data_IF_882806868984
#
_entry.id   IF_882806868984
#
_cell.length_a   1.000
_cell.length_b   1.000
_cell.length_c   1.000
_cell.angle_alpha   90.00
_cell.angle_beta   90.00
_cell.angle_gamma   90.00
#
_symmetry.space_group_name_H-M   'P 1'
#
loop_
_entity.id
_entity.type
_entity.pdbx_description
1 polymer ?
#
# COMPACT_ATOMS: atom_id res chain seq x y z
N UNK A 1 9.38 13.18 -19.79
CA UNK A 1 10.03 14.29 -19.58
C UNK A 1 8.87 15.00 -18.84
N UNK A 2 8.05 14.41 -18.59
CA UNK A 2 6.78 15.50 -18.34
C UNK A 2 6.59 16.69 -17.37
N UNK A 3 7.51 16.30 -16.12
CA UNK A 3 7.57 17.40 -15.20
C UNK A 3 8.21 18.44 -15.56
N UNK A 4 9.73 18.11 -16.32
CA UNK A 4 9.97 18.95 -16.73
C UNK A 4 9.58 19.87 -17.79
N UNK A 5 9.21 19.37 -18.92
CA UNK A 5 7.83 19.67 -19.69
C UNK A 5 6.88 21.36 -19.70
N UNK A 6 6.45 20.51 -18.27
CA UNK A 6 5.35 20.90 -17.68
C UNK A 6 5.97 22.32 -16.77
N UNK A 7 6.80 21.96 -15.82
CA UNK A 7 7.57 23.08 -15.40
C UNK A 7 7.86 24.34 -16.34
N UNK A 8 8.75 23.92 -17.29
CA UNK A 8 8.91 24.69 -19.07
C UNK A 8 8.06 25.75 -18.95
N UNK A 9 6.62 24.97 -19.33
CA UNK A 9 5.81 25.66 -20.03
C UNK A 9 4.92 26.59 -19.53
N UNK A 10 5.21 26.06 -17.73
CA UNK A 10 4.63 27.11 -17.07
C UNK A 10 5.50 28.70 -16.19
N UNK A 11 6.88 28.88 -17.20
CA UNK A 11 7.67 29.29 -16.73
C UNK A 11 8.44 29.27 -16.10
N UNK A 12 9.22 28.12 -15.64
CA UNK A 12 10.23 27.53 -14.93
C UNK A 12 9.73 27.00 -13.70
N UNK A 13 8.68 26.92 -13.38
CA UNK A 13 7.71 27.27 -12.06
C UNK A 13 7.83 25.21 -11.45
N UNK A 14 7.90 25.19 -10.29
CA UNK A 14 7.95 23.92 -9.74
C UNK A 14 6.74 23.01 -10.26
N UNK A 15 5.85 21.83 -10.14
CA UNK A 15 5.10 21.08 -10.39
C UNK A 15 4.77 20.74 -8.96
N UNK A 16 3.29 20.28 -8.63
CA UNK A 16 2.58 20.11 -7.77
C UNK A 16 2.11 18.54 -8.04
N UNK A 17 2.93 17.66 -7.11
CA UNK A 17 2.36 15.88 -8.02
C UNK A 17 1.49 15.63 -7.15
N UNK A 18 -0.07 15.52 -7.81
CA UNK A 18 -0.92 14.73 -7.06
C UNK A 18 -1.39 13.45 -6.87
N UNK A 19 -1.35 12.28 -6.56
CA UNK A 19 -1.23 10.88 -6.60
C UNK A 19 -2.61 9.87 -5.84
N UNK A 20 -3.27 9.32 -6.13
CA UNK A 20 -4.14 8.33 -5.80
C UNK A 20 -3.41 7.03 -5.45
N UNK A 21 -3.86 6.14 -3.98
CA UNK A 21 -3.38 4.67 -4.00
C UNK A 21 -1.79 4.57 -4.09
N UNK A 22 -1.97 3.43 -5.13
CA UNK A 22 -0.66 2.87 -5.52
C UNK A 22 0.19 4.18 -6.32
N UNK A 23 -0.65 4.86 -6.87
CA UNK A 23 0.07 6.36 -7.24
C UNK A 23 0.93 7.05 -6.38
N UNK A 24 0.56 6.90 -5.16
CA UNK A 24 1.62 7.39 -3.92
C UNK A 24 2.90 6.75 -3.92
N UNK A 25 2.88 5.37 -4.02
CA UNK A 25 4.27 4.72 -3.49
C UNK A 25 4.75 5.05 -4.91
N UNK A 26 4.43 4.86 -5.82
CA UNK A 26 5.37 5.63 -7.33
C UNK A 26 5.78 6.64 -7.31
N UNK A 27 5.33 7.99 -7.00
CA UNK A 27 5.52 9.09 -6.60
C UNK A 27 7.07 9.60 -5.83
N UNK A 28 6.65 8.20 -4.27
CA UNK A 28 7.96 8.27 -3.91
C UNK A 28 8.94 7.90 -4.61
N UNK A 29 8.98 6.41 -5.13
CA UNK A 29 10.05 6.16 -5.50
C UNK A 29 10.65 7.24 -6.70
N UNK A 30 9.80 7.38 -7.90
CA UNK A 30 10.41 8.99 -8.54
C UNK A 30 11.14 9.92 -8.09
N UNK A 31 10.63 9.99 -6.62
CA UNK A 31 11.42 10.98 -6.12
C UNK A 31 12.94 10.70 -5.45
N UNK A 32 12.47 9.63 -4.51
CA UNK A 32 13.80 8.80 -4.11
C UNK A 32 15.00 8.34 -4.84
N UNK A 33 14.96 8.07 -6.13
CA UNK A 33 15.55 8.12 -7.47
C UNK A 33 16.33 9.24 -8.11
N UNK A 34 15.18 10.32 -8.15
CA UNK A 34 15.76 11.64 -8.62
C UNK A 34 17.14 12.24 -7.71
N UNK A 35 18.06 13.02 -8.26
CA UNK A 35 18.73 13.66 -7.13
C UNK A 35 18.15 14.89 -6.36
N UNK A 36 18.63 15.07 -5.11
CA UNK A 36 17.65 16.10 -4.54
C UNK A 36 18.08 17.89 -5.13
N UNK A 37 18.74 18.23 -6.31
CA UNK A 37 19.01 19.18 -6.82
C UNK A 37 17.59 19.26 -7.95
N UNK A 38 17.25 18.12 -8.48
CA UNK A 38 16.25 17.62 -9.57
C UNK A 38 15.36 18.45 -8.73
N UNK A 39 14.83 17.62 -7.24
CA UNK A 39 13.97 17.72 -6.82
C UNK A 39 13.43 18.89 -6.09
N UNK A 40 14.43 19.50 -6.26
CA UNK A 40 14.71 21.39 -5.47
C UNK A 40 14.34 22.01 -6.02
N UNK A 41 14.40 21.75 -7.94
CA UNK A 41 14.33 22.81 -8.82
C UNK A 41 12.96 22.41 -9.29
N UNK A 42 12.17 21.12 -9.47
CA UNK A 42 11.24 20.80 -10.29
C UNK A 42 10.10 20.48 -9.06
N UNK A 43 9.96 19.96 -8.09
CA UNK A 43 9.03 19.30 -7.48
C UNK A 43 8.22 20.52 -6.33
N UNK A 44 7.28 21.34 -6.09
CA UNK A 44 7.25 22.36 -5.52
C UNK A 44 6.64 21.57 -3.96
N UNK A 45 5.53 20.79 -4.34
CA UNK A 45 4.41 19.87 -3.55
C UNK A 45 4.60 18.59 -3.66
N UNK A 46 3.85 17.43 -3.17
CA UNK A 46 3.67 16.03 -3.36
C UNK A 46 2.07 16.11 -1.90
N UNK A 47 1.09 16.16 -2.94
CA UNK A 47 0.01 15.51 -2.22
C UNK A 47 -0.42 14.51 -2.69
N UNK A 48 -0.62 13.52 -2.02
CA UNK A 48 -0.89 11.73 -1.72
C UNK A 48 -2.81 11.63 -1.09
N UNK A 49 -3.16 11.12 -2.02
CA UNK A 49 -4.29 10.68 -1.42
C UNK A 49 -4.53 9.11 -1.13
N UNK A 50 -4.66 8.75 -0.22
CA UNK A 50 -5.19 7.50 0.55
C UNK A 50 -4.17 6.37 0.13
N UNK A 51 -2.96 6.73 0.32
CA UNK A 51 -1.35 6.12 -0.17
C UNK A 51 -1.44 5.39 0.81
N UNK A 52 -1.15 3.88 -0.02
CA UNK A 52 -0.93 2.24 1.15
C UNK A 52 0.74 2.30 1.87
N UNK A 53 1.02 3.04 2.38
CA UNK A 53 2.71 3.30 2.40
C UNK A 53 2.91 2.33 3.12
N UNK A 54 2.51 1.48 3.74
CA UNK A 54 2.52 -0.09 4.69
C UNK A 54 1.91 -1.14 3.79
N UNK A 55 1.08 -1.19 2.65
CA UNK A 55 0.15 -1.61 2.25
C UNK A 55 -0.93 -2.11 2.94
N UNK A 56 -1.88 -3.49 2.45
CA UNK A 56 -3.15 -3.23 2.93
C UNK A 56 -3.25 -4.63 3.29
N UNK A 57 -4.41 -5.34 4.22
CA UNK A 57 -4.47 -6.74 4.67
C UNK A 57 -5.49 -7.09 3.03
N UNK A 58 -6.03 -5.98 2.49
CA UNK A 58 -7.16 -6.80 1.20
C UNK A 58 -6.02 -7.63 0.40
N UNK A 59 -5.03 -7.21 0.22
CA UNK A 59 -4.26 -7.74 -0.70
C UNK A 59 -4.32 -9.15 -0.14
N UNK A 60 -4.43 -9.67 1.12
CA UNK A 60 -3.88 -10.73 1.49
C UNK A 60 -5.06 -11.80 0.91
N UNK A 61 -6.16 -10.99 1.15
CA UNK A 61 -7.52 -11.84 0.31
C UNK A 61 -7.40 -12.08 -1.39
N UNK A 62 -7.00 -10.86 -1.73
CA UNK A 62 -6.73 -10.84 -3.00
C UNK A 62 -5.85 -11.96 -3.55
N UNK A 63 -4.51 -12.03 -3.27
CA UNK A 63 -3.49 -13.28 -3.00
C UNK A 63 -4.35 -14.86 -2.95
N UNK A 64 -5.08 -14.72 -1.54
CA UNK A 64 -5.37 -15.92 -1.55
C UNK A 64 -6.96 -16.45 -1.99
N UNK A 65 -8.07 -15.78 -1.96
CA UNK A 65 -9.76 -16.23 -2.55
C UNK A 65 -9.14 -15.45 -4.26
N UNK A 66 -9.16 -14.36 -4.07
CA UNK A 66 -9.18 -13.62 -5.39
C UNK A 66 -10.42 -12.21 -4.95
N UNK A 67 -10.08 -11.21 -5.28
CA UNK A 67 -11.18 -9.80 -4.89
C UNK A 67 -11.95 -9.63 -5.89
N UNK A 68 -13.17 -10.01 -6.12
CA UNK A 68 -13.54 -9.18 -7.20
C UNK A 68 -13.97 -7.77 -7.58
N UNK A 69 -13.23 -7.11 -6.43
CA UNK A 69 -14.05 -5.63 -6.58
C UNK A 69 -15.98 -5.48 -6.61
N UNK A 70 -16.10 -6.08 -6.22
CA UNK A 70 -17.79 -6.40 -5.84
C UNK A 70 -18.38 -6.39 -7.65
N UNK A 71 -17.73 -6.51 -8.35
CA UNK A 71 -18.30 -7.39 -9.87
C UNK A 71 -19.17 -8.82 -9.64
N UNK A 72 -20.28 -8.82 -10.15
CA UNK A 72 -21.52 -9.37 -9.88
C UNK A 72 -20.76 -10.75 -10.58
N UNK A 73 -21.16 -11.96 -10.68
CA UNK A 73 -21.19 -13.33 -11.28
C UNK A 73 -19.93 -12.94 -11.74
N UNK A 74 -18.95 -12.83 -11.31
CA UNK A 74 -17.54 -13.35 -11.66
C UNK A 74 -16.69 -13.99 -10.77
N UNK A 75 -16.18 -15.17 -11.17
CA UNK A 75 -15.71 -16.29 -10.66
C UNK A 75 -13.89 -15.55 -9.43
N UNK A 76 -14.11 -15.48 -8.29
CA UNK A 76 -13.20 -15.02 -7.42
C UNK A 76 -11.69 -15.39 -8.00
N UNK A 77 -11.13 -16.95 -7.83
CA UNK A 77 -10.71 -17.50 -8.68
C UNK A 77 -9.86 -17.19 -10.39
N UNK A 78 -10.54 -17.12 -10.90
CA UNK A 78 -10.62 -17.17 -12.22
C UNK A 78 -9.42 -15.06 -12.29
N UNK A 79 -10.39 -14.74 -11.36
CA UNK A 79 -9.69 -13.17 -11.09
C UNK A 79 -8.65 -12.84 -10.52
N UNK A 80 -8.40 -14.18 -9.57
CA UNK A 80 -7.52 -14.17 -8.66
C UNK A 80 -5.79 -14.38 -9.26
N UNK A 81 -6.13 -15.36 -10.71
CA UNK A 81 -4.94 -15.67 -11.28
C UNK A 81 -4.35 -14.46 -12.01
N UNK A 82 -5.56 -13.06 -12.40
CA UNK A 82 -4.61 -11.92 -13.25
C UNK A 82 -4.30 -11.33 -11.77
N UNK A 83 -4.90 -11.35 -10.96
CA UNK A 83 -4.33 -10.42 -9.38
C UNK A 83 -2.86 -10.92 -9.50
N UNK A 84 -2.66 -12.31 -9.00
CA UNK A 84 -1.12 -13.00 -9.01
C UNK A 84 -0.03 -12.41 -9.64
N UNK A 85 -0.60 -12.33 -11.45
CA UNK A 85 -0.16 -12.13 -12.36
C UNK A 85 0.67 -10.61 -12.21
N UNK A 86 -0.27 -9.65 -11.91
CA UNK A 86 0.30 -8.02 -11.88
C UNK A 86 1.19 -8.01 -10.35
N UNK A 87 2.55 -7.76 -11.21
CA UNK A 87 3.42 -7.58 -9.75
C UNK A 87 3.39 -6.51 -8.74
N UNK A 88 2.10 -5.91 -9.33
CA UNK A 88 2.48 -4.06 -8.33
C UNK A 88 1.62 -5.15 -7.29
N UNK A 89 1.03 -5.69 -7.40
CA UNK A 89 0.26 -5.92 -5.88
C UNK A 89 1.16 -6.62 -5.03
N UNK A 90 2.21 -7.38 -5.28
CA UNK A 90 3.13 -7.74 -4.57
C UNK A 90 3.61 -6.38 -3.41
N UNK A 91 3.43 -5.28 -4.17
CA UNK A 91 4.15 -4.09 -3.56
C UNK A 91 3.18 -3.59 -2.40
N UNK A 92 1.73 -3.87 -2.40
CA UNK A 92 0.96 -4.03 -1.76
C UNK A 92 0.92 -4.77 -0.28
N UNK A 93 1.82 -5.83 -0.33
CA UNK A 93 2.09 -6.66 0.82
C UNK A 93 1.97 -6.11 2.27
N UNK A 94 1.51 -6.00 3.09
CA UNK A 94 1.44 -5.31 4.78
C UNK A 94 3.24 -5.65 5.04
N UNK A 95 3.50 -4.15 5.07
CA UNK A 95 5.09 -3.92 5.53
C UNK A 95 5.50 -4.43 7.02
N UNK A 96 6.26 -5.28 7.04
CA UNK A 96 6.79 -5.64 8.75
C UNK A 96 7.20 -4.57 9.24
N UNK A 97 7.85 -3.34 8.81
CA UNK A 97 8.11 -2.45 9.44
C UNK A 97 7.55 -1.79 10.66
N UNK A 98 6.24 -1.77 9.77
CA UNK A 98 5.08 -0.74 9.94
C UNK A 98 3.32 -1.33 10.72
N UNK A 99 3.18 -3.01 10.17
CA UNK A 99 2.69 -3.71 10.88
C UNK A 99 3.30 -4.55 12.09
N UNK A 100 2.31 -4.73 13.20
CA UNK A 100 2.43 -5.25 14.65
C UNK A 100 3.70 -6.69 14.24
N UNK A 101 4.60 -7.38 14.54
CA UNK A 101 4.69 -8.63 14.25
C UNK A 101 3.91 -9.56 15.03
N UNK A 102 3.07 -9.19 15.99
CA UNK A 102 2.30 -10.34 17.22
C UNK A 102 0.89 -10.31 16.63
N UNK A 103 0.59 -8.97 15.61
CA UNK A 103 -0.46 -8.72 15.05
C UNK A 103 -0.95 -10.01 13.74
N UNK A 104 -1.89 -10.97 14.05
CA UNK A 104 -2.43 -11.75 12.79
C UNK A 104 -3.04 -10.98 11.73
N UNK A 105 -2.55 -11.37 10.63
CA UNK A 105 -3.42 -10.63 9.64
C UNK A 105 -3.79 -11.86 8.81
N UNK A 106 -3.54 -13.21 9.10
CA UNK A 106 -4.46 -14.13 8.49
C UNK A 106 -4.36 -15.41 9.60
N UNK A 107 -5.52 -15.80 9.86
CA UNK A 107 -5.85 -16.88 11.07
C UNK A 107 -6.65 -18.25 10.28
N UNK A 108 -5.87 -19.11 10.66
CA UNK A 108 -6.61 -20.51 9.99
C UNK A 108 -6.35 -21.25 11.30
N UNK A 109 -7.03 -22.98 11.03
CA UNK A 109 -7.06 -24.09 12.29
C UNK A 109 -5.42 -24.11 12.43
N UNK A 110 -4.73 -23.98 11.27
CA UNK A 110 -3.17 -24.62 11.76
C UNK A 110 -2.52 -23.96 11.95
N UNK A 111 -2.73 -22.43 11.52
CA UNK A 111 -1.81 -21.02 11.49
C UNK A 111 -1.89 -19.73 11.55
N UNK A 112 -1.32 -18.85 12.05
CA UNK A 112 -1.49 -17.49 11.96
C UNK A 112 -0.50 -16.85 11.39
N UNK A 113 -0.74 -15.88 10.55
CA UNK A 113 0.46 -15.13 9.44
C UNK A 113 0.39 -14.02 9.87
N UNK A 114 1.28 -13.22 10.17
CA UNK A 114 1.50 -11.52 10.64
C UNK A 114 2.01 -11.06 9.23
N UNK A 115 2.57 -9.73 9.28
CA UNK A 115 2.85 -9.50 8.16
C UNK A 115 4.64 -9.76 8.06
N UNK A 116 5.01 -10.57 8.92
CA UNK A 116 6.69 -11.28 8.92
C UNK A 116 6.44 -12.69 8.08
N UNK A 117 5.47 -13.03 7.77
CA UNK A 117 5.16 -14.78 7.75
C UNK A 117 5.26 -14.83 6.38
N UNK A 118 4.96 -13.35 5.55
CA UNK A 118 4.63 -13.16 4.14
C UNK A 118 5.11 -14.61 3.07
N UNK A 119 6.54 -14.76 3.18
CA UNK A 119 7.41 -15.85 2.31
C UNK A 119 6.42 -16.90 2.35
N UNK A 120 6.13 -17.93 3.88
CA UNK A 120 5.47 -18.58 4.27
C UNK A 120 3.54 -18.58 3.53
N UNK A 121 3.09 -17.51 4.10
CA UNK A 121 2.07 -16.99 3.43
C UNK A 121 1.50 -17.36 1.96
N UNK A 122 2.43 -16.72 0.71
CA UNK A 122 2.52 -17.00 -0.50
C UNK A 122 2.36 -18.39 -0.49
N UNK A 123 3.64 -19.36 -0.03
CA UNK A 123 3.77 -20.78 -0.07
C UNK A 123 2.59 -21.39 0.20
N UNK A 124 2.08 -21.03 1.17
CA UNK A 124 0.81 -21.83 1.81
C UNK A 124 -0.85 -21.83 0.79
N UNK A 125 -0.60 -20.64 0.30
CA UNK A 125 -1.57 -20.06 -0.64
C UNK A 125 -1.79 -21.11 -1.77
N UNK A 126 -0.61 -21.47 -2.48
CA UNK A 126 -0.19 -22.05 -3.40
C UNK A 126 -0.05 -21.12 -4.74
N UNK A 127 1.29 -19.84 -3.79
CA UNK A 127 1.76 -18.67 -5.18
C UNK A 127 3.08 -18.81 -4.55
N UNK A 128 3.92 -19.95 -4.77
CA UNK A 128 5.17 -20.35 -4.83
C UNK A 128 6.43 -19.13 -5.75
N UNK A 129 5.30 -18.97 -6.40
CA UNK A 129 6.19 -17.82 -8.07
C UNK A 129 6.19 -16.72 -7.19
N UNK A 130 5.13 -16.06 -6.38
CA UNK A 130 5.58 -14.64 -6.01
C UNK A 130 6.26 -14.57 -4.96
N UNK A 131 7.04 -15.93 -4.54
CA UNK A 131 7.90 -15.26 -3.21
C UNK A 131 9.41 -14.97 -3.63
N UNK A 132 9.81 -15.09 -4.52
CA UNK A 132 11.29 -15.05 -5.27
C UNK A 132 11.06 -13.79 -5.56
N UNK A 133 10.00 -12.70 -6.23
CA UNK A 133 9.71 -11.43 -6.44
C UNK A 133 9.53 -10.42 -5.16
N UNK A 134 9.12 -11.20 -4.25
CA UNK A 134 8.42 -10.55 -3.15
C UNK A 134 10.12 -10.96 -2.05
N UNK A 135 10.87 -11.75 -1.95
CA UNK A 135 11.80 -11.51 -1.39
C UNK A 135 12.82 -10.75 -1.76
N UNK A 136 13.27 -10.53 -3.37
CA UNK A 136 14.34 -9.80 -4.35
C UNK A 136 13.92 -8.53 -4.99
N UNK A 137 13.12 -8.18 -4.63
CA UNK A 137 11.88 -7.36 -5.15
C UNK A 137 11.73 -6.02 -4.42
N UNK A 138 10.11 -6.49 -3.24
CA UNK A 138 9.49 -6.07 -2.94
C UNK A 138 9.99 -5.40 -1.27
N UNK A 139 10.79 -6.61 -0.45
CA UNK A 139 11.35 -6.31 0.49
C UNK A 139 12.30 -5.40 0.86
N UNK A 140 13.20 -4.90 -0.10
CA UNK A 140 14.47 -4.38 -0.16
C UNK A 140 13.38 -3.09 -0.51
N UNK A 141 12.36 -2.99 -1.29
CA UNK A 141 11.86 -1.73 -1.84
C UNK A 141 11.16 -1.43 -0.51
N UNK A 142 10.20 -2.14 0.11
CA UNK A 142 9.72 -1.94 1.77
C UNK A 142 10.39 -1.00 2.29
N UNK A 143 11.88 -2.12 2.51
CA UNK A 143 13.01 -1.22 3.61
C UNK A 143 13.20 0.54 3.20
N UNK A 144 13.11 0.47 2.30
CA UNK A 144 13.66 2.01 1.38
C UNK A 144 12.51 3.31 1.88
N UNK A 145 11.91 3.29 2.91
CA UNK A 145 11.04 4.56 2.78
C UNK A 145 11.48 5.54 2.99
N UNK A 146 12.06 6.15 2.56
CA UNK A 146 13.24 7.70 2.54
C UNK A 146 12.08 9.06 2.43
N UNK A 147 12.44 9.61 3.56
CA UNK A 147 11.87 10.77 2.88
C UNK A 147 12.65 11.61 1.90
N UNK A 148 11.57 12.34 0.77
CA UNK A 148 12.21 13.04 -0.16
C UNK A 148 12.68 14.26 0.01
N UNK A 149 12.68 14.90 0.75
CA UNK A 149 12.95 16.01 1.74
C UNK A 149 11.78 17.12 0.50
N UNK A 150 11.16 16.79 0.46
CA UNK A 150 10.04 17.78 -0.52
C UNK A 150 8.96 17.89 0.38
N UNK A 151 7.58 18.76 0.35
CA UNK A 151 6.99 19.19 1.27
C UNK A 151 5.68 18.35 0.86
N UNK A 152 5.09 17.43 1.76
CA UNK A 152 4.30 16.29 1.33
C UNK A 152 3.23 16.41 2.51
N UNK A 153 1.92 16.11 1.73
CA UNK A 153 0.16 16.56 2.20
C UNK A 153 -0.24 15.17 1.92
N UNK A 154 -0.24 13.96 3.23
CA UNK A 154 -1.13 13.39 2.79
C UNK A 154 -3.09 13.58 3.14
N UNK A 155 -3.96 12.59 2.40
CA UNK A 155 -4.83 12.76 2.61
C UNK A 155 -5.76 11.62 2.56
N UNK A 156 -6.21 11.42 3.93
CA UNK A 156 -6.70 10.43 4.35
C UNK A 156 -8.17 9.93 4.47
N UNK A 157 -8.71 9.15 4.18
CA UNK A 157 -9.95 8.63 4.52
C UNK A 157 -9.73 7.74 6.07
N UNK A 158 -10.99 7.91 7.13
CA UNK A 158 -10.92 7.26 8.08
C UNK A 158 -12.49 7.21 8.75
N UNK A 159 -12.31 6.28 9.68
CA UNK A 159 -13.74 5.41 10.04
C UNK A 159 -14.53 4.62 8.94
N UNK A 160 -14.06 4.01 8.14
CA UNK A 160 -14.36 3.36 7.33
C UNK A 160 -14.12 1.70 7.53
N UNK A 161 -15.03 0.70 7.70
CA UNK A 161 -14.84 -0.41 7.75
C UNK A 161 -13.80 -1.04 6.98
N UNK A 162 -12.65 -1.84 7.67
CA UNK A 162 -11.57 -2.05 6.29
C UNK A 162 -11.07 -3.38 6.63
N UNK A 163 -10.78 -4.59 6.22
CA UNK A 163 -10.65 -5.51 6.28
C UNK A 163 -9.67 -5.39 7.25
N UNK A 164 -8.97 -6.23 8.60
CA UNK A 164 -7.95 -5.96 9.49
C UNK A 164 -6.76 -7.46 10.42
N UNK A 165 -8.22 -8.45 9.68
CA UNK A 165 -8.03 -9.66 9.62
C UNK A 165 -8.78 -10.49 9.20
N UNK A 166 -8.23 -11.74 8.42
CA UNK A 166 -8.94 -13.20 7.63
C UNK A 166 -8.70 -14.16 8.57
N UNK A 167 -10.06 -14.80 8.63
CA UNK A 167 -10.44 -15.67 9.27
C UNK A 167 -10.89 -17.29 7.87
N UNK A 168 -9.85 -18.17 7.68
CA UNK A 168 -9.73 -19.39 6.96
C UNK A 168 -10.41 -20.31 7.92
N UNK A 169 -11.57 -20.25 8.72
CA UNK A 169 -12.01 -21.31 9.37
C UNK A 169 -11.85 -23.28 9.05
N UNK A 170 -11.85 -23.18 7.44
CA UNK A 170 -11.74 -24.30 7.19
C UNK A 170 -10.32 -24.52 7.10
N UNK A 171 -9.48 -23.76 6.54
CA UNK A 171 -8.23 -23.90 6.13
C UNK A 171 -7.65 -23.88 4.41
N UNK A 172 -9.59 -23.40 3.74
CA UNK A 172 -9.15 -23.69 2.71
C UNK A 172 -9.10 -22.00 1.99
N UNK A 173 -7.97 -21.80 1.02
CA UNK A 173 -7.88 -20.56 0.56
C UNK A 173 -8.59 -20.13 -0.29
N UNK A 174 -9.37 -21.32 -1.29
CA UNK A 174 -10.22 -20.91 -2.27
C UNK A 174 -11.62 -20.80 -2.27
N UNK A 175 -11.84 -20.53 -0.53
CA UNK A 175 -13.43 -20.30 0.06
C UNK A 175 -13.20 -18.63 0.29
N UNK A 176 -14.12 -17.74 0.30
CA UNK A 176 -13.99 -16.32 1.14
C UNK A 176 -13.91 -16.46 2.40
N UNK A 177 -12.59 -15.93 3.35
CA UNK A 177 -12.64 -15.58 4.29
C UNK A 177 -13.90 -14.93 5.35
N UNK A 178 -14.09 -14.77 6.55
CA UNK A 178 -14.26 -14.35 7.61
C UNK A 178 -13.46 -13.14 7.68
N UNK A 179 -13.63 -11.77 7.73
CA UNK A 179 -13.43 -10.64 8.04
C UNK A 179 -13.61 -10.13 9.53
N UNK A 180 -12.48 -9.73 10.09
CA UNK A 180 -12.82 -8.65 10.99
C UNK A 180 -11.87 -7.48 10.47
N UNK A 181 -12.96 -6.17 11.12
CA UNK A 181 -12.63 -4.82 10.36
C UNK A 181 -12.27 -4.28 11.88
N UNK A 182 -11.17 -3.28 11.26
CA UNK A 182 -10.75 -1.86 11.77
C UNK A 182 -11.14 -0.40 11.10
N UNK A 183 -9.81 0.29 11.62
CA UNK A 183 -10.49 1.34 11.00
C UNK A 183 -9.01 1.74 9.78
N UNK A 184 -9.99 2.81 8.64
CA UNK A 184 -8.99 2.92 7.50
C UNK A 184 -10.03 4.10 6.32
N UNK A 185 -10.03 3.15 5.33
CA UNK A 185 -10.81 4.18 3.86
C UNK A 185 -11.52 2.48 3.54
N UNK A 186 -11.58 1.89 3.88
CA UNK A 186 -11.99 0.52 3.56
C UNK A 186 -11.27 -0.80 2.36
N UNK A 187 -9.89 0.26 2.20
CA UNK A 187 -9.24 -1.06 1.32
C UNK A 187 -7.90 -0.60 2.17
N UNK A 188 -7.29 0.17 2.54
CA UNK A 188 -6.07 0.81 3.15
C UNK A 188 -6.62 0.63 4.69
N UNK A 189 -5.79 0.06 5.41
CA UNK A 189 -5.33 0.31 6.82
C UNK A 189 -5.05 2.05 7.33
N UNK A 190 -5.54 1.93 8.70
CA UNK A 190 -4.65 2.91 9.45
C UNK A 190 -3.81 2.77 9.93
N UNK A 191 -3.48 2.19 9.97
CA UNK A 191 -1.36 1.82 10.36
C UNK A 191 -0.64 2.02 9.12
N UNK A 192 -1.32 1.76 7.98
CA UNK A 192 -0.66 1.79 6.56
C UNK A 192 -0.72 3.33 6.69
N UNK A 193 -2.02 4.17 5.76
CA UNK A 193 -2.22 5.24 5.87
C UNK A 193 -1.59 6.14 6.25
N UNK A 194 -0.90 6.32 8.00
CA UNK A 194 -0.32 7.05 8.84
C UNK A 194 1.27 6.74 8.88
N UNK A 195 1.82 5.21 8.56
CA UNK A 195 2.73 5.18 8.63
C UNK A 195 3.69 5.96 8.70
N UNK A 196 4.00 7.24 7.55
CA UNK A 196 4.75 7.96 7.03
C UNK A 196 5.14 8.99 8.53
N UNK A 197 3.90 9.43 9.12
CA UNK A 197 3.94 10.27 10.62
C UNK A 197 5.05 9.37 11.55
N UNK A 198 4.70 7.95 11.78
CA UNK A 198 6.18 7.41 12.44
C UNK A 198 7.18 7.59 12.06
N UNK A 199 7.49 7.29 10.62
CA UNK A 199 8.56 6.94 9.78
C UNK A 199 9.33 8.25 9.90
N UNK A 200 8.59 8.90 9.72
CA UNK A 200 9.56 10.49 9.56
C UNK A 200 9.29 11.31 10.75
N UNK A 201 9.73 10.95 11.58
CA UNK A 201 9.05 11.92 12.95
C UNK A 201 9.75 12.34 13.55
N UNK A 202 11.40 11.91 13.19
CA UNK A 202 13.09 12.77 13.26
C UNK A 202 13.59 13.19 11.83
N UNK A 203 12.93 13.13 10.95
CA UNK A 203 13.65 13.56 9.49
C UNK A 203 13.27 15.19 9.50
N UNK A 204 14.25 16.13 9.43
CA UNK A 204 14.44 17.68 10.20
C UNK A 204 13.77 17.86 9.01
N UNK A 205 14.48 17.35 7.68
CA UNK A 205 14.77 18.12 6.33
C UNK A 205 13.17 17.66 5.55
N UNK A 206 12.30 16.78 6.19
CA UNK A 206 10.78 16.59 5.57
C UNK A 206 9.94 17.23 6.05
N UNK A 207 9.14 18.43 5.44
CA UNK A 207 7.64 18.76 5.63
C UNK A 207 6.62 17.46 5.20
N UNK A 208 5.86 16.90 6.46
CA UNK A 208 5.06 16.44 6.33
C UNK A 208 3.70 16.76 6.99
N UNK A 209 2.43 17.02 6.28
CA UNK A 209 1.44 17.11 6.65
C UNK A 209 0.39 16.22 6.64
N UNK A 210 -0.66 15.50 7.33
CA UNK A 210 -1.58 14.56 7.49
C UNK A 210 -2.91 15.06 7.80
N UNK A 211 -4.23 15.09 6.48
CA UNK A 211 -5.41 15.24 6.84
C UNK A 211 -6.06 13.95 6.96
N UNK A 212 -6.86 13.87 8.01
CA UNK A 212 -7.67 12.41 8.09
C UNK A 212 -9.23 13.57 7.90
N UNK A 213 -9.96 12.50 7.15
CA UNK A 213 -11.30 12.93 6.67
C UNK A 213 -11.88 12.09 7.00
N UNK A 214 -13.40 12.08 7.72
CA UNK A 214 -14.28 11.00 8.52
C UNK A 214 -15.18 10.70 7.72
N UNK A 215 -15.26 9.24 7.41
CA UNK A 215 -16.32 8.78 6.50
C UNK A 215 -16.00 8.94 5.28
N UNK A 216 -14.96 9.20 4.72
CA UNK A 216 -14.35 8.93 3.22
C UNK A 216 -13.83 7.59 2.94
N UNK A 217 -14.15 7.09 1.98
CA UNK A 217 -13.61 6.03 1.23
C UNK A 217 -12.56 5.61 0.85
N UNK A 218 -11.41 5.00 0.41
CA UNK A 218 -10.75 4.56 -0.44
C UNK A 218 -10.88 5.30 -2.04
N UNK A 219 -12.30 5.26 -2.96
CA UNK A 219 -12.62 5.91 -4.04
C UNK A 219 -13.44 6.97 -4.23
N UNK A 220 -13.98 7.25 -2.46
CA UNK A 220 -14.49 8.96 -2.66
C UNK A 220 -13.45 10.00 -2.15
N UNK A 221 -12.30 9.85 -2.35
CA UNK A 221 -11.55 10.65 -1.19
C UNK A 221 -11.05 12.10 -2.81
#
# INVERSE_FOLDING_TARGET
NLIEEASNSNGGKPVILVSHSLGGLFVLELLNRNPSSWRKKFIKHFIALSAPWGGTVDIMFTFASGNTLGVPLVNPLIVRNEQRSSESNLWLMPNPKMFDAKKSLVTTPSRKYSAHDMVDFLKDIGFSEGVYPYETRILPLMAKIEAPEVNMTCIVGKGVKTPEELFYRNGDFDEPPEFSYGDGDGTVNMVSLLALEKLWKDEKNQYLKVIKIGGVSHTSI
#
